data_IF_971094326808
#
_entry.id   IF_971094326808
#
_cell.length_a   1.000
_cell.length_b   1.000
_cell.length_c   1.000
_cell.angle_alpha   90.00
_cell.angle_beta   90.00
_cell.angle_gamma   90.00
#
_symmetry.space_group_name_H-M   'P 1'
#
loop_
_entity.id
_entity.type
_entity.pdbx_description
1 polymer ?
#
# COMPACT_ATOMS: atom_id res chain seq x y z
N UNK A 1 -12.28 17.87 -13.28
CA UNK A 1 -11.38 18.15 -12.11
C UNK A 1 -10.78 17.27 -11.63
N UNK A 2 -10.06 16.82 -12.15
CA UNK A 2 -9.45 15.55 -12.08
C UNK A 2 -9.03 15.56 -10.22
N UNK A 3 -9.23 14.33 -9.36
CA UNK A 3 -8.94 13.98 -7.86
C UNK A 3 -7.55 13.69 -7.67
N UNK A 4 -7.22 14.82 -7.07
CA UNK A 4 -5.76 14.88 -6.49
C UNK A 4 -5.26 13.99 -5.97
N UNK A 5 -4.45 13.02 -6.60
CA UNK A 5 -3.87 11.58 -5.30
C UNK A 5 -3.32 12.16 -4.47
N UNK A 6 -3.52 11.91 -3.19
CA UNK A 6 -2.99 11.64 -1.60
C UNK A 6 -2.54 10.87 -0.89
N UNK A 7 -1.85 10.56 0.04
CA UNK A 7 -0.71 10.09 0.12
C UNK A 7 -1.42 8.29 0.87
N UNK A 8 -2.49 8.60 1.16
CA UNK A 8 -3.74 7.34 1.24
C UNK A 8 -3.26 6.65 0.42
N UNK A 9 -3.72 7.20 -1.26
CA UNK A 9 -3.54 6.50 -2.23
C UNK A 9 -2.59 5.94 -2.85
N UNK A 10 -1.30 6.65 -2.19
CA UNK A 10 -0.38 6.16 -2.75
C UNK A 10 0.15 5.32 -1.63
N UNK A 11 -0.09 5.04 -0.10
CA UNK A 11 0.02 4.03 0.62
C UNK A 11 -0.75 2.51 0.24
N UNK A 12 -2.18 3.19 -0.52
CA UNK A 12 -2.99 1.88 -0.91
C UNK A 12 -2.18 1.37 -1.54
N UNK A 13 -1.89 1.87 -2.94
CA UNK A 13 -1.36 1.22 -4.08
C UNK A 13 0.41 0.47 -3.81
N UNK A 14 1.11 1.17 -3.86
CA UNK A 14 2.31 0.02 -2.71
C UNK A 14 1.90 -0.58 -1.84
N UNK A 15 1.18 -1.03 -1.02
CA UNK A 15 0.64 -2.23 -0.16
C UNK A 15 0.18 -2.93 -0.97
N UNK A 16 -0.27 -3.43 -2.28
CA UNK A 16 -0.28 -4.16 -3.30
C UNK A 16 0.56 -4.90 -3.63
N UNK A 17 1.57 -4.60 -3.47
CA UNK A 17 3.20 -5.83 -3.21
C UNK A 17 3.40 -6.49 -2.30
N UNK A 18 2.45 -6.37 -1.10
CA UNK A 18 2.57 -7.64 -0.13
C UNK A 18 1.52 -8.76 -0.13
N UNK A 19 0.21 -8.47 -1.54
CA UNK A 19 -0.74 -9.17 -1.70
C UNK A 19 -0.42 -10.68 -1.82
N UNK A 20 -0.75 -11.80 -1.76
CA UNK A 20 -0.39 -13.10 -2.06
C UNK A 20 -0.89 -13.46 -3.20
N UNK A 21 -0.13 -12.73 -4.03
CA UNK A 21 -0.90 -12.84 -5.76
C UNK A 21 0.39 -12.36 -7.00
N UNK A 22 0.03 -12.11 -8.01
CA UNK A 22 0.88 -11.41 -8.76
C UNK A 22 0.37 -9.89 -8.84
N UNK A 23 1.70 -9.74 -8.29
CA UNK A 23 1.70 -8.04 -8.26
C UNK A 23 1.43 -7.02 -9.84
N UNK A 24 0.51 -6.24 -9.39
CA UNK A 24 0.09 -5.36 -10.16
C UNK A 24 0.70 -4.12 -10.65
N UNK A 25 1.89 -4.47 -11.50
CA UNK A 25 2.45 -3.28 -11.59
C UNK A 25 2.31 -2.27 -12.23
N UNK A 26 1.33 -2.12 -13.39
CA UNK A 26 0.80 -1.50 -14.12
C UNK A 26 0.11 -0.27 -13.18
N UNK A 27 -1.31 -0.93 -12.29
CA UNK A 27 -1.82 -0.13 -11.36
C UNK A 27 -0.99 0.51 -10.35
N UNK A 28 -0.01 -0.02 -10.02
CA UNK A 28 0.98 0.71 -9.12
C UNK A 28 1.64 1.74 -9.17
N UNK A 29 2.64 1.65 -10.65
CA UNK A 29 3.25 2.60 -11.26
C UNK A 29 2.30 4.06 -11.60
N UNK A 30 0.74 3.10 -12.01
CA UNK A 30 -0.23 3.92 -12.43
C UNK A 30 -0.73 5.34 -11.64
N UNK A 31 -0.21 5.00 -10.07
CA UNK A 31 -0.53 6.01 -9.06
C UNK A 31 1.06 6.28 -8.69
N UNK A 32 1.57 5.94 -8.06
CA UNK A 32 3.30 6.47 -7.79
C UNK A 32 3.85 7.46 -8.93
N UNK A 33 3.74 7.13 -10.22
CA UNK A 33 4.02 8.22 -10.98
C UNK A 33 3.92 9.80 -10.69
N UNK A 34 2.89 10.41 -9.83
CA UNK A 34 2.24 11.04 -9.60
C UNK A 34 2.99 11.78 -8.28
N UNK A 35 4.03 11.01 -7.69
CA UNK A 35 4.70 11.69 -6.65
C UNK A 35 6.13 11.71 -6.94
N UNK A 36 6.81 12.23 -6.16
CA UNK A 36 8.42 12.38 -6.45
C UNK A 36 9.33 10.84 -6.19
N UNK A 37 10.01 10.45 -6.74
CA UNK A 37 10.87 9.09 -6.70
C UNK A 37 11.25 8.95 -5.05
N UNK A 38 11.72 9.71 -4.55
CA UNK A 38 12.31 9.94 -2.95
C UNK A 38 11.48 9.94 -2.10
N UNK A 39 9.72 10.41 -2.54
CA UNK A 39 8.62 10.34 -1.54
C UNK A 39 8.40 9.00 -1.67
N UNK A 40 8.44 8.44 -2.91
CA UNK A 40 7.83 7.14 -3.01
C UNK A 40 8.41 6.01 -2.18
N UNK A 41 9.62 5.86 -2.04
CA UNK A 41 11.03 5.33 -1.80
C UNK A 41 10.46 5.47 -0.35
N UNK A 42 10.40 6.48 0.37
CA UNK A 42 10.49 6.73 1.40
C UNK A 42 8.69 6.50 2.21
N UNK A 43 8.11 6.42 1.38
CA UNK A 43 6.33 6.04 2.05
C UNK A 43 6.23 4.28 1.91
N UNK A 44 6.91 3.62 0.86
CA UNK A 44 6.88 2.73 0.71
C UNK A 44 8.15 1.99 1.73
N UNK A 45 9.46 2.36 2.14
CA UNK A 45 9.99 1.84 3.33
C UNK A 45 9.81 1.98 4.75
N UNK A 46 9.31 2.88 5.01
CA UNK A 46 9.17 4.06 6.17
C UNK A 46 7.74 3.45 7.00
N UNK A 47 6.65 3.39 6.00
CA UNK A 47 5.22 3.89 6.25
C UNK A 47 4.45 2.24 5.63
N UNK A 48 4.52 2.04 4.75
CA UNK A 48 4.12 0.39 3.91
C UNK A 48 4.49 -0.52 4.82
N UNK A 49 6.12 -1.23 4.10
CA UNK A 49 6.53 -2.25 4.93
C UNK A 49 6.96 -2.75 5.62
N UNK A 50 6.83 -2.10 6.80
CA UNK A 50 6.88 -2.21 8.66
C UNK A 50 5.21 -2.94 9.12
N UNK A 51 4.11 -2.27 8.05
CA UNK A 51 2.99 -2.70 8.52
C UNK A 51 2.28 -3.72 7.23
N UNK A 52 2.96 -4.12 6.39
CA UNK A 52 2.45 -4.89 5.47
C UNK A 52 3.40 -6.32 5.44
N UNK A 53 4.79 -6.18 5.83
CA UNK A 53 5.58 -7.35 5.96
C UNK A 53 5.24 -8.56 6.63
N UNK A 54 4.49 -8.57 8.05
CA UNK A 54 4.11 -9.36 8.66
C UNK A 54 2.84 -10.14 8.05
N UNK A 55 2.36 -9.74 7.28
CA UNK A 55 0.95 -10.41 6.32
C UNK A 55 1.46 -11.49 6.30
N UNK A 56 2.38 -11.39 5.39
CA UNK A 56 3.05 -13.18 4.74
C UNK A 56 4.00 -13.88 6.13
N UNK A 57 3.94 -13.57 7.05
CA UNK A 57 4.24 -14.33 8.09
C UNK A 57 3.49 -14.88 8.55
N UNK A 58 1.89 -14.31 8.51
CA UNK A 58 0.81 -15.04 9.38
C UNK A 58 0.12 -16.00 8.51
N UNK A 59 -0.56 -17.38 9.06
CA UNK A 59 -1.21 -17.82 8.54
C UNK A 59 -2.53 -17.28 7.53
N UNK A 60 -2.85 -17.59 6.30
CA UNK A 60 -3.62 -16.63 5.72
C UNK A 60 -5.16 -16.55 6.33
N UNK A 61 -5.46 -15.63 6.65
CA UNK A 61 -6.72 -15.61 7.45
C UNK A 61 -7.69 -15.70 6.64
N UNK A 62 -8.90 -16.49 6.47
CA UNK A 62 -10.09 -16.58 6.36
C UNK A 62 -10.87 -15.31 5.73
N UNK A 63 -10.07 -14.22 6.22
CA UNK A 63 -10.93 -12.88 6.18
C UNK A 63 -10.47 -11.86 5.35
N UNK A 64 -9.05 -12.36 4.34
CA UNK A 64 -8.92 -11.40 3.62
C UNK A 64 -9.96 -10.55 2.47
N UNK A 65 -10.61 -9.41 3.43
CA UNK A 65 -11.57 -9.09 2.35
C UNK A 65 -11.34 -7.65 3.10
N UNK A 66 -11.59 -6.91 2.14
CA UNK A 66 -12.31 -5.10 1.87
C UNK A 66 -12.40 -4.70 3.49
N UNK A 67 -12.00 -4.97 4.35
CA UNK A 67 -12.38 -4.71 5.96
C UNK A 67 -10.63 -4.41 6.68
N UNK A 68 -10.18 -4.66 5.68
CA UNK A 68 -8.59 -4.21 6.77
C UNK A 68 -8.12 -2.52 5.78
N UNK A 69 -8.83 -1.75 5.12
CA UNK A 69 -8.54 -0.68 4.20
C UNK A 69 -8.87 0.16 5.44
N UNK A 70 -9.31 0.17 6.40
CA UNK A 70 -9.47 0.94 8.00
C UNK A 70 -8.56 0.89 9.03
N UNK A 71 -7.93 -0.62 9.20
CA UNK A 71 -7.01 -0.98 9.46
C UNK A 71 -5.27 -0.73 9.49
N UNK A 72 -5.62 -0.60 8.21
CA UNK A 72 -4.21 -0.24 7.32
C UNK A 72 -4.01 1.31 7.80
N UNK A 73 -4.83 2.12 7.55
CA UNK A 73 -4.97 3.74 7.35
C UNK A 73 -4.90 3.62 8.79
N UNK A 74 -4.75 3.21 9.94
CA UNK A 74 -4.81 2.78 11.39
C UNK A 74 -3.64 2.75 12.12
N UNK A 75 -2.63 2.22 11.07
CA UNK A 75 -1.19 1.32 11.11
C UNK A 75 -0.58 2.34 10.93
N UNK A 76 -0.79 2.85 9.50
CA UNK A 76 0.23 3.50 8.64
C UNK A 76 0.45 4.96 9.25
N UNK A 77 1.52 5.15 9.33
CA UNK A 77 2.07 6.65 10.43
C UNK A 77 1.77 7.96 8.72
N UNK A 78 0.45 8.02 9.04
CA UNK A 78 -0.11 9.35 8.10
C UNK A 78 -0.07 10.39 8.41
#
# INVERSE_FOLDING_TARGET
MGNQLTDRDLCEALSYVFVDNEVDYEYIASVAKHFPHEYVEMVFFEWVAPVCYTNGLTPVPTTWTRREREIFVKKIRI
#
